data_IF_475735071228
#
_entry.id   IF_475735071228
#
_cell.length_a   1.000
_cell.length_b   1.000
_cell.length_c   1.000
_cell.angle_alpha   90.00
_cell.angle_beta   90.00
_cell.angle_gamma   90.00
#
_symmetry.space_group_name_H-M   'P 1'
#
loop_
_entity.id
_entity.type
_entity.pdbx_description
1 polymer ?
#
# COMPACT_ATOMS: atom_id res chain seq x y z
N UNK A 1 -4.71 4.54 -77.36
CA UNK A 1 -4.40 3.19 -76.97
C UNK A 1 -4.68 3.27 -75.53
N UNK A 2 -4.84 2.12 -75.07
CA UNK A 2 -5.67 1.71 -73.71
C UNK A 2 -4.95 1.74 -72.33
N UNK A 3 -5.70 2.18 -71.42
CA UNK A 3 -5.03 2.76 -70.14
C UNK A 3 -4.42 1.11 -69.33
N UNK A 4 -3.87 1.48 -68.44
CA UNK A 4 -2.83 0.26 -67.12
C UNK A 4 -4.12 -0.58 -66.60
N UNK A 5 -3.21 -1.23 -65.79
CA UNK A 5 -3.50 -1.72 -64.42
C UNK A 5 -3.33 -3.36 -64.45
N UNK A 6 -2.87 -3.64 -62.96
CA UNK A 6 -2.88 -4.71 -62.41
C UNK A 6 -1.26 -5.34 -61.76
N UNK A 7 -0.27 -4.76 -60.87
CA UNK A 7 0.03 -5.22 -59.51
C UNK A 7 -0.52 -5.74 -58.65
N UNK A 8 -0.59 -6.64 -58.36
CA UNK A 8 -1.36 -7.59 -57.19
C UNK A 8 -0.94 -7.01 -55.82
N UNK A 9 -1.48 -6.70 -55.12
CA UNK A 9 -1.48 -6.19 -53.25
C UNK A 9 -2.55 -6.75 -52.63
N UNK A 10 -1.89 -8.02 -52.49
CA UNK A 10 -2.89 -9.08 -51.66
C UNK A 10 -3.15 -8.69 -50.24
N UNK A 11 -3.98 -7.44 -49.67
CA UNK A 11 -3.98 -7.07 -48.35
C UNK A 11 -4.73 -8.49 -47.62
N UNK A 12 -3.75 -9.15 -46.69
CA UNK A 12 -4.44 -10.13 -45.60
C UNK A 12 -5.37 -9.23 -44.44
N UNK A 13 -6.22 -8.95 -44.57
CA UNK A 13 -6.87 -8.14 -43.38
C UNK A 13 -7.29 -9.29 -41.91
N UNK A 14 -6.32 -9.40 -41.37
CA UNK A 14 -6.76 -10.06 -40.23
C UNK A 14 -7.31 -9.14 -39.10
N UNK A 15 -8.73 -9.76 -39.26
CA UNK A 15 -9.50 -9.11 -38.57
C UNK A 15 -9.51 -9.84 -36.96
N UNK A 16 -9.10 -9.03 -35.98
CA UNK A 16 -9.28 -9.86 -34.91
C UNK A 16 -10.16 -9.67 -34.15
N UNK A 17 -11.18 -10.72 -34.08
CA UNK A 17 -12.22 -10.90 -32.93
C UNK A 17 -12.03 -10.82 -31.83
N UNK A 18 -11.85 -9.90 -31.50
CA UNK A 18 -12.06 -9.62 -29.69
C UNK A 18 -13.47 -10.11 -29.43
N UNK A 19 -13.80 -11.26 -29.00
CA UNK A 19 -14.81 -11.42 -28.21
C UNK A 19 -15.22 -10.89 -27.19
N UNK A 20 -15.91 -9.73 -26.26
CA UNK A 20 -15.65 -10.03 -25.14
C UNK A 20 -16.09 -11.21 -24.20
N UNK A 21 -15.29 -11.77 -23.38
CA UNK A 21 -15.33 -12.90 -22.46
C UNK A 21 -16.39 -12.23 -21.73
N UNK A 22 -17.48 -12.68 -21.65
CA UNK A 22 -18.68 -12.28 -20.32
C UNK A 22 -18.73 -12.92 -19.43
N UNK A 23 -17.92 -12.77 -18.75
CA UNK A 23 -17.79 -13.15 -17.30
C UNK A 23 -18.89 -14.08 -16.05
N UNK A 24 -19.95 -13.39 -16.47
CA UNK A 24 -20.71 -13.75 -15.75
C UNK A 24 -22.30 -14.18 -16.26
N UNK A 25 -22.26 -15.72 -16.56
CA UNK A 25 -23.39 -16.33 -15.89
C UNK A 25 -23.15 -17.57 -15.14
N UNK A 26 -22.77 -17.94 -13.81
CA UNK A 26 -22.28 -19.01 -13.35
C UNK A 26 -23.59 -19.56 -12.59
N UNK A 27 -25.24 -19.46 -13.21
CA UNK A 27 -26.51 -19.74 -13.21
C UNK A 27 -27.12 -19.94 -11.51
N UNK A 28 -26.77 -19.02 -10.91
CA UNK A 28 -27.08 -18.77 -9.14
C UNK A 28 -26.70 -19.64 -8.54
N UNK A 29 -25.58 -20.50 -8.38
CA UNK A 29 -24.95 -21.83 -7.94
C UNK A 29 -24.18 -21.06 -6.63
N UNK A 30 -24.47 -20.47 -5.50
CA UNK A 30 -23.84 -20.16 -4.16
C UNK A 30 -22.38 -20.60 -4.30
N UNK A 31 -21.53 -20.10 -4.74
CA UNK A 31 -19.68 -20.14 -4.34
C UNK A 31 -19.43 -20.02 -3.38
N UNK A 32 -19.61 -21.24 -2.63
CA UNK A 32 -18.30 -21.10 -1.60
C UNK A 32 -17.36 -20.53 -1.53
N UNK A 33 -17.06 -19.23 -1.61
CA UNK A 33 -15.38 -18.67 -1.30
C UNK A 33 -14.61 -18.88 -0.16
N UNK A 34 -15.01 -19.18 0.56
CA UNK A 34 -14.58 -19.65 1.84
C UNK A 34 -13.93 -20.88 1.91
N UNK A 35 -14.21 -22.10 0.81
CA UNK A 35 -13.71 -23.40 0.57
C UNK A 35 -13.13 -24.42 2.72
N UNK A 36 -14.44 -23.86 2.97
CA UNK A 36 -14.00 -24.98 4.12
C UNK A 36 -12.73 -24.28 5.40
N UNK A 37 -12.18 -23.17 5.07
CA UNK A 37 -10.97 -22.14 5.95
C UNK A 37 -11.99 -21.66 7.18
N UNK A 38 -11.55 -21.35 8.20
CA UNK A 38 -11.75 -20.77 9.51
C UNK A 38 -12.32 -19.66 9.35
N UNK A 39 -13.78 -18.89 10.07
CA UNK A 39 -14.02 -17.79 9.71
C UNK A 39 -13.24 -16.62 10.55
N UNK A 40 -13.04 -15.85 10.11
CA UNK A 40 -12.46 -14.35 10.91
C UNK A 40 -13.31 -14.19 11.84
N UNK A 41 -13.07 -14.47 13.13
CA UNK A 41 -13.99 -13.77 14.41
C UNK A 41 -13.48 -12.52 15.37
N UNK A 42 -12.87 -11.44 14.18
CA UNK A 42 -12.47 -10.03 14.61
C UNK A 42 -10.99 -10.60 15.50
N UNK A 43 -10.25 -11.42 15.39
CA UNK A 43 -8.84 -11.67 15.94
C UNK A 43 -8.31 -11.89 14.91
N UNK A 44 -6.74 -11.64 14.92
CA UNK A 44 -5.87 -11.92 13.80
C UNK A 44 -5.49 -13.58 14.01
N UNK A 45 -6.30 -14.14 13.12
CA UNK A 45 -5.83 -15.56 12.79
C UNK A 45 -4.54 -15.84 11.79
N UNK A 46 -3.50 -16.02 12.78
CA UNK A 46 -2.26 -16.36 11.44
C UNK A 46 -2.06 -17.40 10.55
N UNK A 47 -2.85 -18.89 10.97
CA UNK A 47 -2.89 -19.69 9.77
C UNK A 47 -3.69 -18.97 8.51
N UNK A 48 -4.42 -18.38 8.71
CA UNK A 48 -5.22 -18.16 7.37
C UNK A 48 -6.69 -18.50 7.78
N UNK A 49 -7.65 -17.40 7.15
CA UNK A 49 -8.88 -17.30 7.74
C UNK A 49 -10.01 -16.78 6.52
N UNK A 50 -11.09 -16.90 6.18
CA UNK A 50 -11.87 -16.35 5.36
C UNK A 50 -12.65 -15.22 5.92
N UNK A 51 -12.21 -13.56 5.76
CA UNK A 51 -13.26 -12.99 6.09
C UNK A 51 -14.39 -12.79 4.84
N UNK A 52 -15.50 -12.56 5.52
CA UNK A 52 -17.18 -12.26 4.96
C UNK A 52 -17.29 -10.81 4.72
N UNK A 53 -16.23 -9.87 5.20
CA UNK A 53 -17.07 -8.81 5.38
C UNK A 53 -16.75 -8.13 4.01
N UNK A 54 -18.04 -7.62 3.84
CA UNK A 54 -18.47 -7.22 2.26
C UNK A 54 -17.27 -5.52 2.65
N UNK A 55 -16.89 -5.09 1.01
CA UNK A 55 -15.52 -4.08 0.74
C UNK A 55 -16.15 -3.07 1.73
N UNK A 56 -17.52 -2.79 1.68
CA UNK A 56 -18.08 -1.23 2.16
C UNK A 56 -18.32 -0.23 0.94
N UNK A 57 -18.27 0.67 0.95
CA UNK A 57 -18.45 1.89 0.38
C UNK A 57 -17.62 2.47 -0.30
N UNK A 58 -17.68 2.91 -1.47
CA UNK A 58 -16.13 2.99 -2.61
C UNK A 58 -16.56 4.80 -2.76
N UNK A 59 -15.11 5.62 -2.24
CA UNK A 59 -14.95 6.89 -2.31
C UNK A 59 -15.57 7.23 -4.14
N UNK A 60 -16.03 8.46 -4.35
CA UNK A 60 -15.31 9.03 -5.91
C UNK A 60 -14.32 9.06 -6.05
N UNK A 61 -13.67 8.90 -7.98
CA UNK A 61 -12.72 9.16 -8.26
C UNK A 61 -12.07 10.64 -7.74
N UNK A 62 -12.59 11.22 -6.99
CA UNK A 62 -12.30 12.85 -6.86
C UNK A 62 -11.45 12.97 -5.89
N UNK A 63 -12.42 11.69 -4.63
CA UNK A 63 -12.17 11.49 -2.99
C UNK A 63 -11.07 10.24 -3.07
N UNK A 64 -10.73 9.78 -4.05
CA UNK A 64 -9.34 8.86 -4.34
C UNK A 64 -8.40 8.85 -2.72
N UNK A 65 -7.89 8.20 -1.76
CA UNK A 65 -7.06 8.60 -1.30
C UNK A 65 -5.48 8.85 -1.56
N UNK A 66 -4.57 9.10 -0.89
CA UNK A 66 -2.95 9.46 -1.66
C UNK A 66 -2.40 9.63 -0.58
N UNK A 67 -0.96 9.24 -0.28
CA UNK A 67 0.20 9.84 0.31
C UNK A 67 0.85 10.42 0.14
N UNK A 68 1.82 10.87 0.62
CA UNK A 68 3.35 11.02 0.27
C UNK A 68 4.28 11.15 1.42
N UNK A 69 5.25 10.55 1.91
CA UNK A 69 6.41 10.69 2.66
C UNK A 69 6.97 11.77 2.53
N UNK A 70 7.07 12.89 3.43
CA UNK A 70 8.30 14.22 2.78
C UNK A 70 9.15 14.17 3.65
N UNK A 71 9.12 13.45 5.03
CA UNK A 71 10.92 13.22 5.78
C UNK A 71 10.31 12.02 6.09
N UNK A 72 11.81 11.46 6.22
CA UNK A 72 12.72 11.65 5.44
C UNK A 72 13.00 11.67 4.08
N UNK A 73 13.51 12.68 3.42
CA UNK A 73 13.58 12.74 2.12
C UNK A 73 14.28 11.24 1.29
N UNK A 74 13.25 10.89 -0.06
CA UNK A 74 13.94 9.82 -0.58
C UNK A 74 15.83 9.79 -1.06
N UNK A 75 15.84 8.58 -0.65
CA UNK A 75 17.52 8.43 -1.09
C UNK A 75 18.74 9.18 0.69
N UNK A 76 17.71 9.33 1.34
CA UNK A 76 18.63 10.53 2.62
C UNK A 76 19.69 9.46 3.25
N UNK A 77 20.61 9.97 3.46
CA UNK A 77 21.68 9.20 4.21
C UNK A 77 21.23 9.47 5.93
N UNK A 78 21.18 8.57 6.45
CA UNK A 78 20.83 8.60 8.18
C UNK A 78 21.97 8.58 8.86
N UNK A 79 21.79 8.84 10.07
CA UNK A 79 23.19 8.55 11.18
C UNK A 79 22.45 6.82 11.92
N UNK A 80 23.21 6.00 12.00
CA UNK A 80 23.17 4.77 12.46
C UNK A 80 22.69 5.20 14.01
N UNK A 81 21.58 4.92 14.91
CA UNK A 81 21.39 5.06 16.20
C UNK A 81 20.66 6.08 16.90
N UNK A 82 20.55 6.98 15.80
CA UNK A 82 19.98 8.53 15.96
C UNK A 82 18.65 8.44 15.64
N UNK A 83 17.71 9.43 16.53
CA UNK A 83 16.53 9.66 16.74
C UNK A 83 16.28 10.25 14.85
N UNK A 84 14.97 9.88 14.17
CA UNK A 84 14.44 10.20 13.45
C UNK A 84 13.30 10.61 13.19
N UNK A 85 12.56 11.15 12.43
CA UNK A 85 10.99 11.26 12.73
C UNK A 85 10.49 11.19 10.90
N UNK A 86 9.04 10.54 10.76
CA UNK A 86 9.10 10.34 9.47
C UNK A 86 7.40 10.88 9.69
N UNK A 87 7.15 11.68 8.27
CA UNK A 87 6.53 12.48 8.47
C UNK A 87 5.41 12.11 7.20
N UNK A 88 4.21 12.11 7.29
CA UNK A 88 3.36 11.73 6.27
C UNK A 88 2.40 12.49 5.68
N UNK A 89 2.05 12.79 4.58
CA UNK A 89 1.32 13.95 4.34
C UNK A 89 -0.14 13.04 3.85
N UNK A 90 -1.22 13.03 3.81
CA UNK A 90 -2.13 12.54 3.83
C UNK A 90 -3.44 13.36 2.79
N UNK A 91 -4.17 12.80 1.47
CA UNK A 91 -5.10 13.39 1.41
C UNK A 91 -6.42 12.28 0.66
N UNK A 92 -7.66 13.21 1.10
CA UNK A 92 -8.83 12.39 1.12
C UNK A 92 -8.80 11.23 1.32
N UNK A 93 -8.31 11.41 2.74
CA UNK A 93 -9.13 10.40 3.88
C UNK A 93 -9.02 10.83 5.42
N UNK A 94 -9.93 10.60 6.01
CA UNK A 94 -10.55 11.19 7.57
C UNK A 94 -9.59 10.04 8.55
N UNK A 95 -8.31 10.68 8.44
CA UNK A 95 -7.58 9.65 9.62
C UNK A 95 -8.43 9.89 11.81
N UNK A 96 -7.73 9.21 12.19
CA UNK A 96 -8.53 8.90 13.40
C UNK A 96 -9.14 7.78 13.69
N UNK A 97 -9.38 7.23 12.57
CA UNK A 97 -10.87 5.57 13.02
C UNK A 97 -9.86 4.49 12.91
N UNK A 98 -9.61 3.79 14.46
CA UNK A 98 -8.57 3.18 14.45
C UNK A 98 -9.83 1.85 15.06
N UNK A 99 -9.59 0.67 15.03
CA UNK A 99 -10.26 -0.20 15.79
C UNK A 99 -9.27 -1.11 16.32
N UNK A 100 -9.08 -2.05 17.65
CA UNK A 100 -8.19 -2.68 18.14
C UNK A 100 -7.96 -3.96 17.40
N UNK A 101 -7.06 -4.41 16.91
CA UNK A 101 -6.87 -5.47 15.75
C UNK A 101 -6.82 -6.65 16.48
N UNK A 102 -6.91 -6.56 17.97
CA UNK A 102 -6.82 -8.10 18.63
C UNK A 102 -8.32 -8.48 18.75
N UNK A 103 -9.91 -7.85 18.52
CA UNK A 103 -10.82 -7.67 18.45
C UNK A 103 -11.75 -7.50 17.19
N UNK A 104 -10.98 -6.45 17.17
CA UNK A 104 -11.88 -5.72 15.63
C UNK A 104 -11.25 -5.89 14.09
N UNK A 105 -10.23 -7.34 13.76
CA UNK A 105 -9.71 -7.38 12.51
C UNK A 105 -10.99 -8.07 11.76
N UNK A 106 -10.73 -7.37 10.78
CA UNK A 106 -11.91 -7.08 9.30
C UNK A 106 -13.06 -7.25 9.74
N UNK A 107 -13.41 -6.83 11.13
CA UNK A 107 -15.01 -7.15 11.61
C UNK A 107 -16.14 -5.92 10.82
N UNK A 108 -15.70 -4.96 10.19
CA UNK A 108 -16.55 -4.13 9.56
C UNK A 108 -15.91 -3.42 7.91
N UNK A 109 -17.09 -2.78 7.10
CA UNK A 109 -16.86 -2.55 6.25
C UNK A 109 -16.18 -1.14 5.78
N UNK A 110 -15.74 -0.90 4.70
CA UNK A 110 -15.22 0.46 4.78
C UNK A 110 -16.44 1.38 4.49
N UNK A 111 -16.16 2.45 4.98
CA UNK A 111 -17.60 3.59 5.50
C UNK A 111 -16.98 4.84 5.04
N UNK A 112 -18.03 5.94 4.12
CA UNK A 112 -17.15 7.20 4.05
C UNK A 112 -18.05 8.20 5.12
N UNK A 113 -17.60 9.23 5.02
CA UNK A 113 -17.72 10.50 6.01
C UNK A 113 -18.71 10.92 4.84
N UNK A 114 -19.42 12.28 5.40
CA UNK A 114 -20.44 12.47 4.45
C UNK A 114 -19.66 13.46 3.49
N UNK A 115 -18.75 13.38 3.40
CA UNK A 115 -17.72 13.88 2.06
C UNK A 115 -17.93 13.35 1.13
N UNK A 116 -18.11 12.15 1.69
CA UNK A 116 -17.74 11.12 0.50
C UNK A 116 -16.22 10.58 0.65
N UNK A 117 -15.50 10.87 1.97
CA UNK A 117 -13.73 10.70 2.19
C UNK A 117 -13.54 9.31 3.05
N UNK A 118 -13.01 8.46 3.17
CA UNK A 118 -13.01 7.34 3.66
C UNK A 118 -12.76 7.22 5.01
N UNK A 119 -13.01 6.57 5.84
CA UNK A 119 -12.69 6.99 7.43
C UNK A 119 -11.71 5.85 7.77
N UNK A 120 -10.45 6.04 8.16
CA UNK A 120 -9.50 5.07 8.68
C UNK A 120 -8.34 5.76 9.30
N UNK A 121 -7.29 5.07 9.27
CA UNK A 121 -5.98 5.22 9.71
C UNK A 121 -4.98 4.92 9.04
N UNK A 122 -3.57 5.27 9.18
CA UNK A 122 -2.55 4.82 8.29
C UNK A 122 -1.40 4.29 9.23
N UNK A 123 -0.65 3.80 9.26
CA UNK A 123 1.02 3.31 9.73
C UNK A 123 2.02 3.75 9.13
N UNK A 124 3.10 3.11 9.80
CA UNK A 124 4.52 3.36 9.19
C UNK A 124 5.35 1.98 9.37
N UNK A 125 5.75 1.41 8.03
CA UNK A 125 6.19 0.62 8.39
C UNK A 125 8.04 0.60 7.40
N UNK A 126 8.52 0.30 8.58
CA UNK A 126 10.27 0.39 7.79
C UNK A 126 11.10 -1.02 7.91
N UNK A 127 11.63 -1.44 6.73
CA UNK A 127 11.82 -2.78 6.31
C UNK A 127 13.21 -2.96 5.84
N UNK A 128 14.05 -3.38 6.03
CA UNK A 128 15.69 -3.45 6.03
C UNK A 128 15.30 -4.32 4.39
N UNK A 129 16.06 -3.55 3.36
CA UNK A 129 16.11 -4.34 2.09
C UNK A 129 17.42 -5.05 2.26
N UNK A 130 17.47 -6.44 2.45
CA UNK A 130 18.87 -7.23 2.81
C UNK A 130 18.69 -7.99 0.67
N UNK A 131 17.99 -7.39 -0.53
CA UNK A 131 18.30 -7.51 -1.56
C UNK A 131 17.25 -5.96 -2.64
N UNK A 132 18.21 -5.74 -3.17
CA UNK A 132 17.56 -4.92 -4.25
C UNK A 132 16.60 -5.64 -5.37
N UNK A 133 16.38 -6.72 -5.60
CA UNK A 133 15.82 -7.81 -6.98
C UNK A 133 14.80 -8.76 -5.88
N UNK A 134 14.71 -8.80 -4.80
CA UNK A 134 13.69 -9.62 -4.03
C UNK A 134 12.62 -8.35 -3.08
N UNK A 135 11.79 -8.74 -3.13
CA UNK A 135 10.61 -8.42 -2.29
C UNK A 135 11.31 -8.65 -0.84
N UNK A 136 11.01 -8.13 0.13
CA UNK A 136 11.31 -8.49 1.77
C UNK A 136 10.31 -8.93 2.14
N UNK A 137 10.73 -10.11 3.07
CA UNK A 137 9.75 -10.67 3.91
C UNK A 137 8.65 -9.64 5.10
N UNK A 138 7.42 -10.02 4.28
CA UNK A 138 6.27 -9.13 4.87
C UNK A 138 6.09 -9.35 6.39
N UNK A 139 6.57 -10.46 7.30
CA UNK A 139 6.58 -10.98 8.53
C UNK A 139 8.06 -9.67 9.10
N UNK A 140 8.89 -9.57 8.75
CA UNK A 140 9.98 -8.72 9.45
C UNK A 140 10.07 -7.35 9.39
N UNK A 141 9.66 -6.85 10.33
CA UNK A 141 10.23 -4.96 9.97
C UNK A 141 11.18 -4.87 11.19
N UNK A 142 11.54 -3.51 10.95
CA UNK A 142 12.65 -2.86 11.81
C UNK A 142 11.48 -1.75 12.84
N UNK A 143 10.88 -1.20 12.26
CA UNK A 143 9.62 -0.80 12.94
C UNK A 143 8.44 -0.69 12.27
N UNK A 144 7.83 -0.10 12.96
CA UNK A 144 6.31 -0.20 12.57
C UNK A 144 5.57 0.57 13.98
N UNK A 145 4.71 1.94 13.32
CA UNK A 145 3.92 2.56 14.08
C UNK A 145 2.50 2.51 13.69
N UNK A 146 1.31 2.37 14.27
CA UNK A 146 -0.11 2.77 13.89
C UNK A 146 0.01 4.61 14.20
N UNK A 147 -0.88 4.97 13.34
CA UNK A 147 -0.84 6.44 13.38
C UNK A 147 -2.35 6.73 13.88
N UNK A 148 -2.95 6.38 14.75
CA UNK A 148 -4.39 6.08 15.44
C UNK A 148 -5.20 7.69 15.58
N UNK A 149 -4.50 9.30 15.34
CA UNK A 149 -4.72 9.95 15.71
C UNK A 149 -5.19 10.92 14.03
N UNK A 150 -6.07 11.66 14.44
CA UNK A 150 -6.26 12.59 13.57
C UNK A 150 -4.91 13.36 13.22
N UNK A 151 -4.52 13.70 11.66
CA UNK A 151 -3.85 14.20 11.27
C UNK A 151 -3.71 15.53 11.33
N UNK A 152 -2.76 16.15 11.89
CA UNK A 152 -2.27 17.62 12.29
C UNK A 152 -2.23 18.21 10.75
N UNK A 153 -3.31 19.39 10.41
CA UNK A 153 -2.64 20.08 9.03
C UNK A 153 -2.46 18.77 7.82
N UNK A 154 -3.13 17.71 7.93
CA UNK A 154 -2.95 16.64 6.95
C UNK A 154 -1.39 15.96 7.16
N UNK A 155 -1.22 16.03 8.43
CA UNK A 155 -0.06 15.50 8.37
C UNK A 155 -0.02 14.44 9.49
N UNK A 156 0.59 12.97 9.47
CA UNK A 156 0.48 12.02 10.05
C UNK A 156 2.47 12.24 10.33
N UNK A 157 2.61 11.74 11.86
CA UNK A 157 3.98 11.58 12.24
C UNK A 157 4.27 10.45 13.30
N UNK A 158 5.22 9.62 12.67
CA UNK A 158 5.87 8.82 13.49
C UNK A 158 7.10 8.75 13.98
N UNK A 159 7.91 8.57 15.31
CA UNK A 159 8.84 9.31 15.83
C UNK A 159 9.64 7.55 15.83
N UNK A 160 10.84 7.71 15.41
CA UNK A 160 11.47 6.45 15.44
C UNK A 160 12.24 6.42 16.60
N UNK A 161 12.33 6.57 17.69
CA UNK A 161 13.23 6.51 18.61
C UNK A 161 13.97 5.57 18.84
N UNK A 162 15.09 6.24 19.03
CA UNK A 162 16.43 5.17 19.27
C UNK A 162 17.52 4.75 17.66
N UNK A 163 16.65 5.49 16.62
CA UNK A 163 17.27 5.28 15.49
C UNK A 163 16.85 3.52 14.52
N UNK A 164 17.57 3.60 13.79
CA UNK A 164 18.00 2.53 12.79
C UNK A 164 19.39 2.02 13.21
N UNK A 165 19.92 0.52 12.97
CA UNK A 165 21.18 0.16 12.42
C UNK A 165 21.60 0.68 11.36
N UNK A 166 23.01 0.49 10.72
CA UNK A 166 23.45 0.61 9.65
C UNK A 166 22.38 -0.12 8.60
N UNK A 167 22.49 -0.13 7.07
CA UNK A 167 21.96 -0.39 6.11
C UNK A 167 20.88 0.71 5.23
N UNK A 168 19.97 -0.43 4.31
CA UNK A 168 19.42 0.16 3.39
C UNK A 168 17.82 -0.33 3.96
N UNK A 169 16.81 0.51 3.69
CA UNK A 169 15.55 0.41 4.23
C UNK A 169 14.59 1.16 3.21
N UNK A 170 13.49 0.63 2.98
CA UNK A 170 12.39 1.15 2.76
C UNK A 170 11.30 1.84 3.72
N UNK A 171 11.02 2.57 3.87
CA UNK A 171 9.95 3.34 4.39
C UNK A 171 8.13 3.55 3.68
N UNK A 172 7.46 2.62 4.35
CA UNK A 172 6.36 2.93 3.97
C UNK A 172 5.15 3.30 4.53
N UNK A 173 4.49 4.19 3.63
CA UNK A 173 2.78 4.38 4.69
C UNK A 173 1.86 3.30 4.13
N UNK A 174 1.21 2.52 5.16
CA UNK A 174 0.11 1.87 4.92
C UNK A 174 -1.17 1.90 6.02
N UNK A 175 -1.95 2.76 4.46
CA UNK A 175 -3.20 3.37 5.07
C UNK A 175 -4.42 1.99 4.74
N UNK A 176 -5.56 2.05 5.96
CA UNK A 176 -6.20 1.17 6.01
C UNK A 176 -7.55 1.72 6.37
N UNK A 177 -8.75 1.26 6.34
CA UNK A 177 -10.12 1.08 6.81
C UNK A 177 -10.19 1.34 8.24
N UNK A 178 -11.13 1.89 8.95
CA UNK A 178 -11.73 1.70 10.06
C UNK A 178 -10.94 0.16 11.10
N UNK A 179 -11.48 -1.23 10.40
CA UNK A 179 -11.37 -2.41 10.52
C UNK A 179 -10.20 -3.03 10.24
N UNK A 180 -9.38 -1.75 9.86
CA UNK A 180 -7.94 -2.68 8.74
C UNK A 180 -7.69 -3.20 7.68
N UNK A 181 -8.58 -3.25 6.75
CA UNK A 181 -8.53 -3.61 5.30
C UNK A 181 -7.82 -2.21 4.52
N UNK A 182 -7.59 -3.13 3.43
CA UNK A 182 -6.61 -2.01 2.86
C UNK A 182 -7.91 -0.99 2.12
N UNK A 183 -7.75 0.00 1.92
CA UNK A 183 -8.30 0.86 0.99
C UNK A 183 -9.21 0.65 -0.27
N UNK A 184 -10.03 0.57 -0.51
CA UNK A 184 -10.86 0.29 -1.88
C UNK A 184 -11.24 1.14 -2.48
N UNK A 185 -11.32 1.09 -3.71
CA UNK A 185 -10.90 2.57 -4.53
C UNK A 185 -11.37 2.45 -6.15
N UNK A 186 -12.34 3.43 -6.56
CA UNK A 186 -13.10 3.08 -7.88
C UNK A 186 -12.51 2.55 -9.05
N UNK A 187 -11.27 3.08 -9.36
CA UNK A 187 -10.83 2.82 -10.25
C UNK A 187 -9.51 2.05 -10.32
N UNK A 188 -9.68 1.17 -11.16
CA UNK A 188 -8.07 0.61 -11.63
C UNK A 188 -7.06 1.10 -12.04
N UNK A 189 -7.14 1.77 -13.23
CA UNK A 189 -6.16 2.37 -13.04
C UNK A 189 -5.59 4.25 -12.97
N UNK A 190 -5.09 3.53 -11.94
CA UNK A 190 -4.64 5.03 -10.97
C UNK A 190 -3.33 4.98 -10.36
N UNK A 191 -3.04 5.93 -9.43
CA UNK A 191 -1.22 5.95 -8.76
C UNK A 191 -1.89 5.22 -7.16
N UNK A 192 -0.63 4.65 -6.66
CA UNK A 192 -0.76 4.01 -5.78
C UNK A 192 -1.45 5.10 -4.37
N UNK A 193 -2.06 4.40 -3.47
CA UNK A 193 -2.73 5.22 -2.18
C UNK A 193 -1.76 5.24 -1.72
N UNK A 194 -0.82 4.81 -1.74
CA UNK A 194 0.63 4.43 -0.30
C UNK A 194 2.03 4.95 -1.58
N UNK A 195 2.22 5.36 0.00
CA UNK A 195 3.97 5.75 -0.46
C UNK A 195 5.28 5.55 -0.08
N UNK A 196 5.94 4.94 -1.10
CA UNK A 196 7.08 4.13 -0.21
C UNK A 196 8.60 4.98 -0.88
N UNK A 197 9.35 5.45 0.34
CA UNK A 197 11.21 6.13 0.26
C UNK A 197 11.98 5.06 0.28
N UNK A 198 12.92 4.89 0.20
CA UNK A 198 14.24 4.25 0.65
C UNK A 198 15.34 5.09 0.73
N UNK A 199 15.70 5.18 2.11
CA UNK A 199 17.02 5.40 2.76
C UNK A 199 18.08 4.31 3.01
N UNK A 200 19.43 5.47 3.55
CA UNK A 200 20.72 4.42 3.58
C UNK A 200 20.98 5.00 5.17
N UNK A 201 21.26 4.39 5.70
CA UNK A 201 21.32 4.96 7.28
C UNK A 201 23.05 4.22 7.35
N UNK A 202 24.02 5.42 7.78
CA UNK A 202 25.52 4.88 7.54
C UNK A 202 25.87 4.83 9.11
N UNK A 203 26.73 4.01 9.18
CA UNK A 203 27.57 3.52 10.76
C UNK A 203 28.54 4.70 11.28
N UNK A 204 28.62 5.14 12.20
CA UNK A 204 29.80 5.85 12.40
C UNK A 204 31.26 5.19 12.18
N UNK A 205 31.56 6.03 11.03
CA UNK A 205 32.88 6.18 10.71
C UNK A 205 33.99 5.64 11.78
N UNK A 206 34.67 4.64 12.38
CA UNK A 206 35.38 4.95 12.98
C UNK A 206 36.89 5.53 12.54
N UNK A 207 36.69 6.61 12.55
CA UNK A 207 38.37 7.33 11.82
C UNK A 207 39.55 6.47 12.03
N UNK A 208 39.92 5.80 11.24
CA UNK A 208 40.87 4.78 12.01
C UNK A 208 42.55 5.83 12.19
N UNK A 209 42.64 6.10 12.68
CA UNK A 209 43.52 6.83 13.52
C UNK A 209 45.01 6.69 12.33
N UNK A 210 45.32 8.29 11.97
CA UNK A 210 46.24 7.99 10.61
C UNK A 210 47.62 7.77 11.91
N UNK A 211 48.31 6.64 11.81
CA UNK A 211 49.55 6.88 12.29
C UNK A 211 50.47 7.64 11.75
N UNK A 212 50.68 8.33 12.35
CA UNK A 212 52.10 9.27 12.18
C UNK A 212 53.38 8.52 12.48
N UNK A 213 53.80 8.31 11.09
CA UNK A 213 55.35 8.35 11.44
C UNK A 213 56.19 8.74 11.53
#
# INVERSE_FOLDING_TARGET
MKFNLGIALTILLFFFLTSPIDANNDGGKKHDICHGLEKGDGTQIKSGFCSKTFLGQIPSNKHMTSSLITKPRNEEKLKAHKDFTVVVKMKNIETGHFSDPEKDYYTEPQILNKAGIVQGHSHVTIQRLESENNPPNAEKFNFFLGLNDKAKNGELIADVKGGLPAGRYRICSMSSSFTHQPLVMPVAKRGSQDDCIRITVKGNQKRKARSLN
#
